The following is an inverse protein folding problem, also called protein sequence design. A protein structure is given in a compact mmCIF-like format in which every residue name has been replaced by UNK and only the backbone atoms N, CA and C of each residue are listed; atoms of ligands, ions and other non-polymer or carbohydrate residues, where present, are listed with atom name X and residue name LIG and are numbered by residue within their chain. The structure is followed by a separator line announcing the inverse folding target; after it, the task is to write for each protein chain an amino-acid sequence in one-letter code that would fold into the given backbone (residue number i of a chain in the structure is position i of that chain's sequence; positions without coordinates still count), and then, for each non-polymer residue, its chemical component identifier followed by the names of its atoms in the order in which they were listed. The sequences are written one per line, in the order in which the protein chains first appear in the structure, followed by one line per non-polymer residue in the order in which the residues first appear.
data_IF_468251022821
#
_entry.id   IF_468251022821
#
_cell.length_a   1.000
_cell.length_b   1.000
_cell.length_c   1.000
_cell.angle_alpha   90.00
_cell.angle_beta   90.00
_cell.angle_gamma   90.00
#
_symmetry.space_group_name_H-M   'P 1'
#
loop_
_entity.id
_entity.type
_entity.pdbx_description
1 polymer ?
#
# COMPACT_ATOMS: atom_id res chain seq x y z
N UNK A 1 -13.19 27.22 -7.47
CA UNK A 1 -13.43 27.33 -5.90
C UNK A 1 -11.85 27.23 -5.55
N UNK A 2 -11.03 28.73 -4.99
CA UNK A 2 -9.57 28.25 -4.54
C UNK A 2 -9.31 27.33 -3.37
N UNK A 3 -8.87 26.40 -3.72
CA UNK A 3 -8.74 25.03 -2.32
C UNK A 3 -7.53 25.70 -1.51
N UNK A 4 -8.43 25.75 -0.33
CA UNK A 4 -7.79 26.59 1.05
C UNK A 4 -6.38 26.31 1.13
N UNK A 5 -5.15 26.92 1.04
CA UNK A 5 -4.02 26.36 1.45
C UNK A 5 -3.67 25.35 2.58
N UNK A 6 -5.41 25.33 3.74
CA UNK A 6 -5.24 24.05 4.72
C UNK A 6 -5.51 22.80 3.84
N UNK A 7 -5.92 22.80 2.70
CA UNK A 7 -6.09 21.03 2.21
C UNK A 7 -4.58 20.92 1.23
N UNK A 8 -3.90 21.20 1.03
CA UNK A 8 -2.32 20.97 0.75
C UNK A 8 -1.54 21.44 1.62
N UNK A 9 -1.81 21.95 2.60
CA UNK A 9 -1.21 21.40 3.88
C UNK A 9 -1.68 20.08 4.50
N UNK A 10 -2.82 19.28 4.34
CA UNK A 10 -2.91 18.37 5.03
C UNK A 10 -2.47 17.12 4.17
N UNK A 11 -2.05 17.41 3.12
CA UNK A 11 -1.47 16.02 2.35
C UNK A 11 -0.39 16.27 2.49
N UNK A 12 0.75 17.19 3.29
CA UNK A 12 2.06 17.30 3.24
C UNK A 12 1.95 16.63 4.87
N UNK A 13 1.12 17.41 5.93
CA UNK A 13 0.79 17.01 7.12
C UNK A 13 0.65 15.27 7.21
N UNK A 14 0.09 14.90 6.90
CA UNK A 14 0.03 13.21 6.81
C UNK A 14 0.94 12.79 6.11
N UNK A 15 1.85 12.84 5.17
CA UNK A 15 2.98 12.27 5.14
C UNK A 15 4.46 13.28 5.77
N UNK A 16 3.88 14.18 6.78
CA UNK A 16 5.29 14.56 7.21
C UNK A 16 5.29 14.49 8.81
N UNK A 17 3.76 13.77 9.41
CA UNK A 17 4.06 14.25 10.88
C UNK A 17 5.43 12.47 11.64
N UNK A 18 5.93 12.01 10.35
CA UNK A 18 7.37 11.16 11.18
C UNK A 18 8.58 12.00 11.40
N UNK A 19 8.50 13.21 11.36
CA UNK A 19 9.92 13.67 11.87
C UNK A 19 9.85 14.93 13.26
N UNK A 20 8.60 15.00 13.58
CA UNK A 20 8.74 16.02 15.02
C UNK A 20 8.12 15.12 16.14
N UNK A 21 8.54 13.57 16.64
CA UNK A 21 8.52 13.01 17.35
C UNK A 21 9.26 13.05 18.30
N UNK A 22 10.19 13.81 19.48
CA UNK A 22 10.86 13.74 20.18
C UNK A 22 11.83 12.25 20.28
N UNK A 23 12.53 11.52 20.50
CA UNK A 23 13.15 10.49 20.88
C UNK A 23 12.05 9.70 21.91
N UNK A 24 11.69 9.10 21.68
CA UNK A 24 10.81 7.91 22.52
C UNK A 24 11.54 7.63 24.13
N UNK A 25 11.50 7.71 24.88
CA UNK A 25 11.62 7.21 26.18
C UNK A 25 11.53 6.03 26.55
N UNK A 26 12.49 5.11 26.31
CA UNK A 26 13.26 3.53 25.74
C UNK A 26 12.99 2.55 27.07
N UNK A 27 12.13 3.28 28.03
CA UNK A 27 12.48 2.56 29.24
C UNK A 27 11.08 1.57 29.48
N UNK A 28 10.21 1.43 28.58
CA UNK A 28 8.99 0.67 29.26
C UNK A 28 8.44 -0.31 28.30
N UNK A 29 9.16 -0.89 27.38
CA UNK A 29 8.80 -1.59 26.67
C UNK A 29 9.98 -2.53 25.92
N UNK A 30 10.68 -3.53 26.88
CA UNK A 30 11.81 -4.55 26.27
C UNK A 30 10.80 -5.52 25.44
N UNK A 31 10.29 -5.25 24.06
CA UNK A 31 9.89 -5.74 22.86
C UNK A 31 11.26 -7.10 23.27
N UNK A 32 10.71 -8.36 23.16
CA UNK A 32 11.73 -9.53 22.85
C UNK A 32 12.46 -9.15 21.63
N UNK A 33 13.93 -9.07 21.20
CA UNK A 33 14.16 -9.01 19.90
C UNK A 33 14.42 -10.72 19.46
N UNK A 34 13.65 -10.71 18.09
CA UNK A 34 13.30 -11.79 17.68
C UNK A 34 14.38 -12.41 17.05
N UNK A 35 14.41 -14.46 17.90
CA UNK A 35 15.45 -15.38 18.17
C UNK A 35 16.16 -15.16 16.43
N UNK A 36 15.70 -15.25 15.29
CA UNK A 36 16.70 -15.08 14.11
C UNK A 36 15.65 -13.89 13.56
N UNK A 37 16.39 -13.02 12.61
CA UNK A 37 16.07 -11.83 11.36
C UNK A 37 16.83 -13.11 10.45
N UNK A 38 15.41 -13.24 9.61
CA UNK A 38 15.32 -14.04 8.38
C UNK A 38 15.32 -13.28 7.84
N UNK A 39 16.87 -13.34 7.11
CA UNK A 39 17.20 -11.75 5.73
C UNK A 39 16.04 -12.06 4.83
N UNK A 40 15.45 -10.92 4.20
CA UNK A 40 14.76 -10.89 3.43
C UNK A 40 15.70 -11.24 1.91
N UNK A 41 15.35 -11.55 0.83
CA UNK A 41 16.11 -12.15 -0.43
C UNK A 41 15.45 -11.10 -1.57
N UNK A 42 16.70 -9.97 -2.01
CA UNK A 42 16.25 -9.22 -2.84
C UNK A 42 16.34 -10.15 -4.15
N UNK A 43 15.46 -9.80 -5.06
CA UNK A 43 15.13 -10.61 -6.33
C UNK A 43 14.10 -9.58 -7.83
N UNK A 44 14.50 -9.97 -9.04
CA UNK A 44 14.21 -9.24 -10.04
C UNK A 44 13.72 -10.32 -10.96
N UNK A 45 12.14 -9.69 -11.62
CA UNK A 45 12.05 -10.06 -12.94
C UNK A 45 11.81 -9.19 -13.65
N UNK A 46 11.48 -9.57 -15.40
CA UNK A 46 11.68 -8.77 -16.34
C UNK A 46 9.79 -8.75 -16.75
N UNK A 47 8.91 -7.91 -16.44
CA UNK A 47 7.50 -7.54 -17.06
C UNK A 47 7.34 -6.53 -17.63
N UNK A 48 7.40 -6.53 -19.36
CA UNK A 48 6.65 -5.19 -20.14
C UNK A 48 7.13 -4.05 -20.16
N UNK A 49 8.84 -4.82 -20.37
CA UNK A 49 9.59 -3.48 -20.36
C UNK A 49 10.03 -3.20 -18.92
N UNK A 50 9.62 -3.43 -18.00
CA UNK A 50 10.15 -2.92 -16.72
C UNK A 50 11.01 -4.25 -15.89
N UNK A 51 12.16 -3.76 -15.10
CA UNK A 51 12.80 -4.50 -14.18
C UNK A 51 12.25 -4.15 -12.66
N UNK A 52 11.44 -5.90 -12.50
CA UNK A 52 10.21 -5.78 -11.42
C UNK A 52 11.07 -6.34 -9.92
N UNK A 53 11.36 -4.97 -8.52
CA UNK A 53 12.06 -5.32 -7.82
C UNK A 53 10.67 -6.31 -6.81
N UNK A 54 11.51 -7.39 -6.17
CA UNK A 54 10.63 -7.49 -4.94
C UNK A 54 11.56 -8.45 -4.17
N UNK A 55 11.23 -8.82 -2.67
CA UNK A 55 12.00 -8.98 -1.57
C UNK A 55 11.13 -10.16 -0.68
N UNK A 56 11.42 -11.55 -1.05
CA UNK A 56 10.87 -12.88 -0.12
C UNK A 56 11.48 -13.20 0.91
N UNK A 57 11.16 -13.64 1.71
CA UNK A 57 11.75 -13.89 3.40
C UNK A 57 10.81 -14.45 4.39
N UNK A 58 11.06 -15.17 5.50
CA UNK A 58 10.33 -15.77 6.49
C UNK A 58 10.60 -17.34 6.60
N UNK A 59 9.03 -17.79 6.89
CA UNK A 59 9.39 -19.01 7.40
C UNK A 59 8.73 -19.46 5.59
N UNK A 60 9.32 -20.50 5.09
CA UNK A 60 9.18 -21.02 3.60
C UNK A 60 7.82 -22.15 3.52
N UNK A 61 8.02 -22.60 4.56
CA UNK A 61 6.69 -23.33 4.67
C UNK A 61 5.58 -22.87 5.56
N UNK A 62 5.46 -21.89 5.56
CA UNK A 62 4.50 -20.90 5.97
C UNK A 62 3.58 -20.54 5.21
N UNK A 63 2.30 -19.90 5.61
CA UNK A 63 1.38 -19.42 4.37
C UNK A 63 2.27 -18.05 3.83
N UNK A 64 1.64 -17.54 2.17
CA UNK A 64 2.53 -16.55 1.80
C UNK A 64 1.60 -15.28 2.11
N UNK A 65 2.03 -14.63 2.29
CA UNK A 65 1.51 -13.14 2.46
C UNK A 65 2.31 -12.14 1.65
N UNK A 66 1.40 -11.05 0.85
CA UNK A 66 2.32 -10.23 -0.17
C UNK A 66 2.10 -8.60 0.43
N UNK A 67 2.67 -8.25 0.78
CA UNK A 67 2.83 -6.89 0.70
C UNK A 67 2.90 -6.06 -0.20
N UNK A 68 2.02 -4.95 -0.18
CA UNK A 68 1.97 -3.96 -1.91
C UNK A 68 1.69 -2.40 -0.42
N UNK A 69 2.58 -1.60 -1.13
CA UNK A 69 3.42 -0.42 -0.53
C UNK A 69 2.39 0.47 -1.44
N UNK A 70 1.69 1.88 -0.43
CA UNK A 70 1.17 3.01 -1.09
C UNK A 70 1.87 3.81 -2.12
N UNK A 71 1.12 4.91 -3.28
CA UNK A 71 1.88 5.88 -4.06
C UNK A 71 3.44 6.36 -3.16
N UNK A 72 4.35 6.93 -3.72
CA UNK A 72 5.34 7.66 -3.50
C UNK A 72 6.12 6.20 -2.60
N UNK A 73 5.94 5.33 -1.91
CA UNK A 73 6.69 4.74 -1.20
C UNK A 73 7.45 3.22 -1.89
N UNK A 74 7.67 2.39 -0.86
CA UNK A 74 8.30 1.47 -1.65
C UNK A 74 7.99 -0.35 -0.32
N UNK A 75 8.96 -0.99 -0.43
CA UNK A 75 9.07 -2.24 0.41
C UNK A 75 9.73 -1.27 1.52
N UNK A 76 10.17 -0.13 1.93
CA UNK A 76 10.90 0.25 3.20
C UNK A 76 9.35 0.31 4.03
N UNK A 77 8.49 1.00 3.76
CA UNK A 77 7.20 1.12 4.03
C UNK A 77 6.74 0.31 5.22
N UNK A 78 6.94 -0.96 4.93
CA UNK A 78 6.57 -2.24 6.26
C UNK A 78 7.66 -2.22 7.19
N UNK A 79 8.68 -1.77 6.90
CA UNK A 79 9.82 -1.81 8.49
C UNK A 79 9.32 -2.47 9.74
N UNK A 80 8.07 -1.96 9.99
CA UNK A 80 7.66 -1.90 11.01
C UNK A 80 6.91 -3.49 11.38
N UNK A 81 6.62 -4.14 10.41
CA UNK A 81 5.65 -4.91 9.98
C UNK A 81 6.49 -6.43 9.80
N UNK A 82 7.35 -5.76 8.71
CA UNK A 82 8.21 -7.01 8.28
C UNK A 82 8.72 -8.08 9.27
N UNK A 83 9.74 -7.83 10.37
CA UNK A 83 10.17 -8.83 11.36
C UNK A 83 8.64 -9.48 12.08
N UNK A 84 7.60 -9.42 12.02
CA UNK A 84 6.69 -9.40 13.07
C UNK A 84 5.93 -10.84 11.59
N UNK A 85 5.49 -10.16 10.34
CA UNK A 85 4.88 -11.20 9.85
C UNK A 85 5.94 -12.37 9.22
N UNK A 86 7.42 -12.19 9.09
CA UNK A 86 8.33 -13.25 8.83
C UNK A 86 8.44 -14.40 10.25
N UNK A 87 7.85 -14.04 11.24
CA UNK A 87 7.81 -14.71 12.30
C UNK A 87 6.72 -16.04 11.78
N UNK A 88 5.91 -15.81 11.00
CA UNK A 88 4.19 -16.41 10.97
C UNK A 88 4.44 -16.75 9.21
N UNK A 89 4.98 -16.44 8.77
CA UNK A 89 4.23 -15.86 6.79
C UNK A 89 5.84 -16.36 6.29
N UNK A 90 5.67 -16.80 4.81
CA UNK A 90 6.75 -16.15 4.13
C UNK A 90 6.19 -15.24 3.42
N UNK A 91 6.97 -14.15 3.45
CA UNK A 91 6.51 -13.06 3.23
C UNK A 91 7.05 -12.25 1.90
N UNK A 92 6.35 -12.43 1.01
CA UNK A 92 6.58 -11.43 -0.79
C UNK A 92 6.50 -10.14 -0.56
N UNK A 93 7.39 -8.94 -0.56
CA UNK A 93 6.99 -7.60 -0.45
C UNK A 93 7.56 -7.49 -1.87
N UNK A 94 7.06 -6.57 -2.48
CA UNK A 94 6.68 -5.80 -4.05
C UNK A 94 7.20 -4.37 -3.90
N UNK A 95 8.26 -4.19 -4.83
CA UNK A 95 8.41 -2.66 -5.14
C UNK A 95 7.26 -2.42 -6.55
N UNK A 96 6.54 -1.21 -6.64
CA UNK A 96 5.08 -1.23 -7.61
C UNK A 96 6.14 -0.63 -8.63
N UNK A 97 6.00 -1.03 -9.97
CA UNK A 97 6.69 -0.54 -11.29
C UNK A 97 6.83 1.00 -10.87
N UNK A 98 8.10 1.79 -11.03
CA UNK A 98 8.49 2.72 -10.78
C UNK A 98 8.74 3.14 -9.51
N UNK A 99 8.60 2.07 -8.50
CA UNK A 99 8.80 2.83 -7.85
C UNK A 99 10.38 1.90 -6.66
N UNK A 100 10.41 2.35 -5.65
CA UNK A 100 11.45 1.95 -5.05
C UNK A 100 12.78 0.98 -6.09
N UNK A 101 12.80 0.07 -6.09
CA UNK A 101 13.80 -0.75 -6.89
C UNK A 101 13.48 -0.58 -8.48
N UNK A 102 11.99 -0.51 -8.44
CA UNK A 102 11.50 -1.21 -10.03
C UNK A 102 11.72 0.03 -10.55
N UNK A 103 12.01 -0.56 -12.22
CA UNK A 103 11.80 0.58 -13.02
C UNK A 103 10.56 0.77 -13.67
N UNK A 104 9.84 1.80 -14.40
CA UNK A 104 8.82 2.04 -14.32
C UNK A 104 7.96 1.63 -15.75
N UNK A 105 9.69 1.02 -16.98
CA UNK A 105 9.21 0.67 -18.27
C UNK A 105 8.23 0.96 -19.55
N UNK A 106 8.09 0.13 -19.94
CA UNK A 106 6.79 0.81 -21.46
C UNK A 106 5.21 0.64 -21.22
N UNK A 107 4.93 -0.34 -20.44
CA UNK A 107 3.11 -0.19 -19.57
C UNK A 107 2.68 1.61 -19.07
N UNK A 108 2.28 1.61 -18.87
CA UNK A 108 1.31 2.43 -18.36
C UNK A 108 1.33 1.80 -16.97
N UNK A 109 1.31 2.87 -15.82
CA UNK A 109 1.07 2.43 -14.53
C UNK A 109 -0.58 2.80 -13.99
N UNK A 110 -1.07 1.73 -13.67
CA UNK A 110 -2.67 1.55 -13.21
C UNK A 110 -2.79 0.51 -11.96
N UNK A 111 -3.82 0.57 -11.66
CA UNK A 111 -4.05 -0.57 -10.04
C UNK A 111 -4.57 -1.72 -10.88
N UNK A 112 -4.77 -1.90 -12.56
CA UNK A 112 -4.92 -3.33 -13.01
C UNK A 112 -3.48 -3.81 -13.63
N UNK A 113 -2.52 -2.76 -14.04
CA UNK A 113 -1.29 -3.30 -14.20
C UNK A 113 -0.15 -3.67 -13.17
N UNK A 114 -0.78 -2.82 -11.78
CA UNK A 114 0.11 -3.34 -10.69
C UNK A 114 -0.36 -4.41 -10.24
N UNK A 115 -1.35 -4.62 -10.11
CA UNK A 115 -2.45 -6.39 -10.01
C UNK A 115 -1.60 -7.42 -10.93
N UNK A 116 -1.22 -6.75 -12.41
CA UNK A 116 -0.81 -8.22 -13.09
C UNK A 116 0.60 -8.10 -12.77
N UNK A 117 1.13 -7.28 -12.32
CA UNK A 117 2.87 -7.27 -12.20
C UNK A 117 2.64 -8.15 -10.56
N UNK A 118 1.84 -7.91 -9.95
CA UNK A 118 2.11 -8.60 -8.79
C UNK A 118 2.02 -10.23 -8.90
N UNK A 119 0.43 -10.98 -9.85
CA UNK A 119 0.94 -11.90 -10.33
C UNK A 119 1.86 -12.23 -11.02
N UNK A 120 2.20 -11.50 -11.98
CA UNK A 120 3.98 -12.66 -12.74
C UNK A 120 4.96 -12.73 -11.66
N UNK A 121 4.80 -12.03 -10.56
CA UNK A 121 5.87 -12.30 -9.48
C UNK A 121 5.61 -13.48 -8.77
N UNK A 122 4.31 -13.47 -8.27
CA UNK A 122 4.18 -14.80 -7.82
C UNK A 122 3.52 -16.41 -8.68
N UNK A 123 3.46 -16.00 -9.44
CA UNK A 123 3.94 -17.26 -10.87
C UNK A 123 4.90 -17.54 -10.85
N UNK A 124 6.19 -16.67 -11.26
CA UNK A 124 7.72 -16.84 -11.45
C UNK A 124 8.11 -17.30 -9.76
N UNK A 125 7.32 -17.31 -8.54
CA UNK A 125 8.02 -18.07 -7.07
C UNK A 125 7.32 -19.61 -7.27
N UNK A 126 6.11 -19.75 -8.44
CA UNK A 126 5.32 -21.14 -8.06
C UNK A 126 4.28 -20.98 -6.68
N UNK A 127 4.30 -19.42 -6.33
CA UNK A 127 2.88 -19.29 -5.34
C UNK A 127 1.58 -19.47 -5.96
N UNK A 128 0.60 -20.26 -5.55
CA UNK A 128 -0.33 -20.46 -6.23
C UNK A 128 -1.94 -19.76 -4.97
N UNK A 129 -1.23 -20.03 -3.61
CA UNK A 129 -2.54 -19.48 -2.37
C UNK A 129 -1.75 -18.85 -1.97
N UNK A 130 -2.10 -17.34 -0.97
CA UNK A 130 -1.77 -16.19 -1.17
C UNK A 130 -2.62 -15.31 0.07
N UNK A 131 -2.41 -14.61 0.85
CA UNK A 131 -2.81 -13.41 1.81
C UNK A 131 -2.47 -12.21 1.50
N UNK A 132 -3.18 -11.40 1.11
CA UNK A 132 -3.10 -9.72 1.13
C UNK A 132 -2.72 -8.67 2.00
N UNK A 133 -1.53 -7.91 1.88
CA UNK A 133 -1.82 -6.63 2.64
C UNK A 133 -1.31 -5.53 1.93
N UNK A 134 -2.72 -4.24 1.70
CA UNK A 134 -1.69 -3.64 1.12
C UNK A 134 -2.37 -2.15 1.77
N UNK A 135 -1.59 -1.07 1.59
CA UNK A 135 -1.61 -0.15 2.05
C UNK A 135 -1.62 1.12 0.84
N UNK A 136 -3.04 1.91 1.27
CA UNK A 136 -3.19 2.90 -0.07
C UNK A 136 -3.74 2.41 -1.29
N UNK A 137 -2.47 3.22 -2.15
CA UNK A 137 -2.18 2.24 -3.31
C UNK A 137 -2.66 0.91 -3.91
N UNK A 138 -1.50 0.05 -2.98
CA UNK A 138 -1.18 -1.15 -2.89
C UNK A 138 -2.19 -1.51 -2.04
N UNK A 139 -3.03 -1.46 -1.38
CA UNK A 139 -4.56 -1.70 -1.07
C UNK A 139 -5.95 -1.52 -2.05
N UNK A 140 -5.68 -0.90 -2.75
CA UNK A 140 -6.53 -0.67 -4.27
C UNK A 140 -5.83 -1.75 -5.31
N UNK A 141 -5.01 -1.88 -5.55
CA UNK A 141 -4.26 -3.40 -5.82
C UNK A 141 -4.64 -4.34 -5.64
N UNK A 142 -4.79 -4.84 -4.04
CA UNK A 142 -5.30 -5.78 -3.13
C UNK A 142 -6.76 -6.27 -3.71
N UNK A 143 -7.25 -4.97 -3.52
CA UNK A 143 -8.88 -5.05 -4.13
C UNK A 143 -8.89 -5.30 -5.72
N UNK A 144 -8.33 -4.99 -6.69
CA UNK A 144 -8.29 -5.74 -8.09
C UNK A 144 -7.76 -7.03 -8.30
N UNK A 145 -7.05 -7.25 -7.39
CA UNK A 145 -6.15 -8.71 -7.24
C UNK A 145 -7.50 -9.57 -7.08
N UNK A 146 -8.34 -8.96 -6.00
CA UNK A 146 -9.41 -10.02 -4.94
C UNK A 146 -10.45 -10.58 -5.88
N UNK A 147 -11.23 -9.32 -6.60
CA UNK A 147 -11.94 -9.09 -7.81
C UNK A 147 -11.36 -10.22 -8.88
N UNK A 148 -10.62 -10.36 -9.07
CA UNK A 148 -10.05 -11.60 -10.28
C UNK A 148 -9.41 -12.47 -9.83
N UNK A 149 -8.91 -13.11 -8.48
CA UNK A 149 -8.28 -13.89 -8.61
C UNK A 149 -8.83 -15.03 -6.90
N UNK A 150 -9.10 -16.03 -7.75
CA UNK A 150 -10.32 -17.05 -6.09
C UNK A 150 -9.39 -17.67 -5.35
N UNK A 151 -7.66 -17.87 -5.78
CA UNK A 151 -6.76 -18.15 -4.85
C UNK A 151 -6.40 -17.48 -3.57
N UNK A 152 -6.77 -16.34 -3.79
CA UNK A 152 -6.73 -15.17 -2.53
C UNK A 152 -7.09 -16.01 -1.12
N UNK A 153 -6.65 -16.00 0.07
CA UNK A 153 -6.77 -16.41 1.47
C UNK A 153 -8.00 -15.18 2.00
N UNK A 154 -6.97 -14.59 2.20
CA UNK A 154 -7.11 -13.19 2.83
C UNK A 154 -7.09 -11.88 2.56
N UNK A 155 -7.65 -10.56 2.54
CA UNK A 155 -7.30 -9.80 2.36
C UNK A 155 -7.16 -8.04 3.40
N UNK A 156 -5.95 -7.75 3.22
CA UNK A 156 -6.12 -6.92 4.72
C UNK A 156 -5.63 -5.30 3.63
N UNK A 157 -6.12 -4.31 4.18
CA UNK A 157 -6.29 -3.45 3.47
C UNK A 157 -6.06 -2.04 4.43
N UNK A 158 -5.39 -0.69 3.95
CA UNK A 158 -5.11 0.27 5.29
C UNK A 158 -4.91 1.04 4.68
N UNK A 159 -6.09 2.37 4.69
CA UNK A 159 -6.16 3.35 3.75
C UNK A 159 -6.23 3.51 2.42
N UNK A 160 -7.53 2.45 1.92
CA UNK A 160 -7.63 1.90 0.53
C UNK A 160 -8.72 2.60 0.02
N UNK A 161 -8.83 3.41 -0.98
CA UNK A 161 -9.99 4.07 -2.09
C UNK A 161 -10.19 2.49 -2.87
N UNK A 162 -11.65 2.41 -2.90
CA UNK A 162 -12.32 1.28 -3.73
C UNK A 162 -12.71 1.32 -5.16
N UNK A 163 -13.00 2.58 -4.94
CA UNK A 163 -14.35 3.58 -6.52
C UNK A 163 -14.01 5.16 -6.65
N UNK A 164 -14.47 4.58 -7.94
CA UNK A 164 -13.64 6.62 -8.60
C UNK A 164 -15.13 7.36 -8.19
N UNK A 165 -16.30 7.20 -7.82
CA UNK A 165 -16.98 8.19 -7.38
C UNK A 165 -16.72 8.93 -6.48
N UNK A 166 -15.68 8.08 -5.22
CA UNK A 166 -15.25 8.82 -4.15
C UNK A 166 -13.70 9.78 -4.49
N UNK A 167 -13.48 9.87 -5.99
CA UNK A 167 -12.33 11.03 -6.14
C UNK A 167 -12.77 12.66 -6.19
N UNK A 168 -14.11 12.89 -6.06
CA UNK A 168 -14.49 14.57 -6.52
C UNK A 168 -13.48 14.93 -5.41
N UNK A 169 -13.70 14.79 -3.92
CA UNK A 169 -13.22 15.26 -3.05
C UNK A 169 -11.76 15.40 -3.36
N UNK A 170 -11.32 14.39 -4.03
CA UNK A 170 -9.39 14.29 -3.86
C UNK A 170 -8.52 14.75 -5.32
N UNK A 171 -9.67 15.07 -6.53
CA UNK A 171 -9.36 15.12 -7.54
C UNK A 171 -8.88 16.53 -7.54
N UNK A 172 -8.94 17.41 -7.15
CA UNK A 172 -8.52 18.72 -7.45
C UNK A 172 -7.01 18.95 -6.83
N UNK A 173 -6.60 18.35 -5.73
CA UNK A 173 -5.69 17.95 -5.49
C UNK A 173 -4.50 17.18 -6.32
N UNK A 174 -4.99 15.80 -6.47
CA UNK A 174 -4.24 14.99 -7.95
C UNK A 174 -3.84 15.71 -8.79
N UNK A 175 -4.74 16.66 -9.36
CA UNK A 175 -4.34 17.27 -10.77
C UNK A 175 -3.16 18.23 -10.52
N UNK A 176 -2.63 18.48 -8.91
CA UNK A 176 -2.00 19.53 -8.98
C UNK A 176 0.08 18.84 -8.77
N UNK A 177 -0.30 17.17 -8.40
CA UNK A 177 0.80 16.42 -8.68
C UNK A 177 1.50 16.81 -9.83
N UNK A 178 2.66 17.03 -9.39
CA UNK A 178 3.99 17.02 -10.54
C UNK A 178 5.54 17.30 -10.01
N UNK A 179 6.41 17.54 -10.31
CA UNK A 179 7.77 17.31 -9.97
C UNK A 179 8.23 18.39 -9.02
N UNK A 180 7.32 19.48 -8.71
CA UNK A 180 7.51 20.69 -8.15
C UNK A 180 7.02 20.70 -6.41
N UNK A 181 5.75 19.87 -6.95
CA UNK A 181 4.68 19.63 -5.53
C UNK A 181 5.54 18.07 -5.17
N UNK A 182 6.10 17.58 -5.90
CA UNK A 182 6.88 16.36 -4.86
C UNK A 182 8.40 16.84 -4.10
N UNK A 183 8.94 18.10 -4.79
CA UNK A 183 10.00 18.30 -4.07
C UNK A 183 9.33 19.50 -2.81
N UNK A 184 8.44 20.33 -2.50
CA UNK A 184 7.80 20.87 -1.92
C UNK A 184 7.25 20.33 -1.24
N UNK A 185 6.33 19.20 -0.94
CA UNK A 185 6.11 18.52 -0.16
C UNK A 185 6.31 17.03 0.15
N UNK A 186 6.98 16.42 -1.05
CA UNK A 186 7.42 14.96 -0.30
C UNK A 186 8.67 15.24 -0.72
N UNK A 187 10.00 15.99 -0.62
CA UNK A 187 11.37 15.92 -0.69
C UNK A 187 12.03 14.68 0.38
N UNK A 188 11.46 14.10 1.06
CA UNK A 188 12.34 12.49 1.53
C UNK A 188 11.45 11.41 0.92
N UNK A 189 10.77 11.50 0.62
CA UNK A 189 10.05 10.17 -0.70
C UNK A 189 10.55 10.63 -1.77
N UNK A 190 10.96 11.53 -2.34
CA UNK A 190 11.73 11.75 -3.42
C UNK A 190 13.44 11.31 -3.48
N UNK A 191 14.04 11.91 -2.79
CA UNK A 191 15.16 11.70 -2.22
C UNK A 191 15.51 10.00 -2.28
N UNK A 192 14.52 9.10 -1.09
CA UNK A 192 14.47 7.65 -1.30
C UNK A 192 13.90 7.29 -2.45
N UNK A 193 13.32 7.48 -3.51
CA UNK A 193 13.00 7.26 -5.12
C UNK A 193 14.21 6.91 -5.57
N UNK A 194 14.90 8.62 -5.56
CA UNK A 194 15.99 8.94 -6.22
C UNK A 194 17.19 7.81 -5.89
N UNK A 195 17.86 7.69 -4.70
CA UNK A 195 18.67 6.90 -4.35
C UNK A 195 18.11 5.39 -4.88
N UNK A 196 17.27 4.87 -4.98
CA UNK A 196 16.80 3.62 -4.53
C UNK A 196 16.60 2.92 -6.41
N UNK A 197 16.26 4.20 -6.88
CA UNK A 197 15.65 3.45 -7.94
C UNK A 197 16.72 3.30 -8.97
N UNK A 198 16.83 2.26 -10.25
CA UNK A 198 18.01 2.27 -10.95
C UNK A 198 17.78 3.18 -12.19
N UNK A 199 16.15 3.51 -12.61
CA UNK A 199 16.30 4.20 -13.64
C UNK A 199 15.34 5.67 -12.89
N UNK A 200 15.83 6.15 -12.04
CA UNK A 200 14.86 7.94 -11.58
C UNK A 200 14.80 8.87 -12.25
N UNK A 201 13.20 9.27 -12.85
CA UNK A 201 13.18 9.79 -13.37
C UNK A 201 11.55 10.86 -12.92
N UNK A 202 12.03 11.39 -11.81
CA UNK A 202 10.59 12.11 -10.87
C UNK A 202 9.33 12.50 -11.70
N UNK A 203 9.56 13.30 -13.18
CA UNK A 203 8.96 13.85 -13.46
C UNK A 203 7.79 12.91 -13.87
N UNK A 204 8.44 11.87 -14.56
CA UNK A 204 7.59 10.82 -15.35
C UNK A 204 7.04 9.89 -14.15
N UNK A 205 8.18 9.81 -12.73
CA UNK A 205 7.16 9.09 -12.01
C UNK A 205 5.40 10.13 -10.99
N UNK A 206 6.09 11.33 -11.48
CA UNK A 206 4.81 12.04 -10.55
C UNK A 206 3.58 11.97 -11.53
N UNK A 207 4.00 12.41 -13.33
CA UNK A 207 2.89 11.88 -14.01
C UNK A 207 2.43 10.42 -13.91
N UNK A 208 3.04 9.40 -13.56
CA UNK A 208 2.40 8.14 -14.02
C UNK A 208 1.80 7.82 -12.36
N UNK A 209 2.05 8.37 -11.38
CA UNK A 209 0.87 8.21 -10.52
C UNK A 209 -0.03 9.14 -10.26
N UNK A 210 -0.14 10.67 -10.90
CA UNK A 210 -1.39 11.37 -11.37
C UNK A 210 -2.37 10.66 -12.04
N UNK A 211 -1.83 10.12 -13.11
CA UNK A 211 -2.49 9.63 -14.46
C UNK A 211 -3.13 8.22 -13.58
N UNK A 212 -2.72 7.16 -12.58
CA UNK A 212 -2.99 6.11 -12.43
C UNK A 212 -4.31 6.78 -11.21
N UNK A 213 -4.20 7.75 -10.35
CA UNK A 213 -5.09 8.47 -9.45
C UNK A 213 -6.32 8.73 -10.04
N UNK A 214 -5.96 9.43 -11.50
CA UNK A 214 -7.57 10.04 -11.94
C UNK A 214 -7.95 9.40 -12.99
N UNK A 215 -7.31 7.74 -12.59
CA UNK A 215 -7.95 6.86 -13.91
C UNK A 215 -9.18 6.07 -13.69
N UNK A 216 -10.36 6.70 -14.37
CA UNK A 216 -12.03 6.23 -14.07
C UNK A 216 -12.49 5.50 -15.10
N UNK A 217 -11.34 4.81 -15.84
CA UNK A 217 -11.52 3.46 -16.86
C UNK A 217 -11.46 2.21 -15.75
N UNK A 218 -11.58 1.50 -17.02
CA UNK A 218 -11.47 -0.33 -16.81
C UNK A 218 -10.34 -0.40 -16.22
N UNK A 219 -9.09 0.17 -15.83
CA UNK A 219 -7.70 -0.20 -15.66
C UNK A 219 -7.50 0.81 -14.38
N UNK A 220 -8.40 1.59 -14.22
CA UNK A 220 -8.90 2.39 -12.55
C UNK A 220 -8.61 1.54 -11.41
N UNK A 221 -9.76 2.20 -10.51
CA UNK A 221 -10.06 1.58 -9.32
C UNK A 221 -10.94 0.31 -9.89
N UNK A 222 -11.26 -0.73 -8.62
CA UNK A 222 -12.39 -1.99 -9.10
C UNK A 222 -13.69 -1.57 -8.88
N UNK A 223 -14.09 -0.35 -8.56
CA UNK A 223 -15.24 -0.01 -9.11
C UNK A 223 -16.70 -1.17 -8.19
N UNK A 224 -17.29 -1.23 -9.06
CA UNK A 224 -18.37 -2.75 -8.38
C UNK A 224 -17.54 -3.70 -8.49
N UNK A 225 -16.92 -4.35 -9.05
CA UNK A 225 -16.39 -5.34 -9.15
C UNK A 225 -15.35 -5.79 -7.69
N UNK A 226 -15.15 -5.16 -6.89
CA UNK A 226 -15.29 -5.14 -5.58
C UNK A 226 -16.38 -6.15 -4.84
N UNK A 227 -17.54 -6.69 -5.40
CA UNK A 227 -18.07 -7.63 -5.03
C UNK A 227 -17.97 -8.95 -5.52
N UNK A 228 -16.95 -8.86 -6.67
CA UNK A 228 -16.65 -10.37 -6.85
C UNK A 228 -15.64 -10.73 -6.10
N UNK A 229 -14.80 -9.67 -4.51
CA UNK A 229 -14.11 -10.71 -3.86
C UNK A 229 -14.49 -11.73 -2.99
N UNK A 230 -14.18 -13.09 -2.87
CA UNK A 230 -14.68 -14.31 -2.67
C UNK A 230 -14.08 -14.45 -1.26
N UNK A 231 -12.54 -13.88 -1.13
CA UNK A 231 -11.43 -13.96 0.18
C UNK A 231 -11.85 -13.06 1.37
N UNK A 232 -11.99 -13.31 2.60
CA UNK A 232 -12.19 -12.34 3.59
C UNK A 232 -11.53 -11.09 3.33
N UNK A 233 -12.04 -10.52 4.03
CA UNK A 233 -11.53 -9.12 3.64
C UNK A 233 -11.54 -8.15 5.40
N UNK A 234 -10.53 -7.68 5.83
CA UNK A 234 -10.21 -6.44 6.90
C UNK A 234 -9.80 -5.37 6.38
N UNK A 235 -10.87 -3.79 5.88
CA UNK A 235 -10.09 -2.68 5.68
C UNK A 235 -10.43 -1.99 6.87
N UNK A 236 -9.00 -1.22 6.92
CA UNK A 236 -8.44 -0.34 8.13
C UNK A 236 -8.30 0.63 7.53
N UNK A 237 -8.75 2.06 8.74
CA UNK A 237 -8.43 3.19 7.91
C UNK A 237 -8.34 3.99 9.38
N UNK A 238 -7.38 5.16 8.91
CA UNK A 238 -7.12 5.95 10.43
C UNK A 238 -8.27 7.05 10.63
N UNK A 239 -8.77 7.16 11.75
CA UNK A 239 -9.88 8.04 12.30
C UNK A 239 -9.55 9.23 11.50
N UNK A 240 -8.48 9.76 11.34
CA UNK A 240 -8.48 11.58 10.79
C UNK A 240 -7.81 11.04 9.24
N UNK A 241 -8.05 9.89 8.79
CA UNK A 241 -7.64 9.60 7.38
C UNK A 241 -8.46 10.47 6.45
N UNK A 242 -7.97 11.51 5.94
CA UNK A 242 -8.48 12.73 4.70
C UNK A 242 -8.63 12.11 3.52
N UNK A 243 -7.98 11.52 2.70
CA UNK A 243 -7.85 10.51 2.04
C UNK A 243 -8.70 9.32 1.01
N UNK A 244 -9.48 8.68 1.98
CA UNK A 244 -10.16 7.98 2.36
C UNK A 244 -11.03 7.97 3.52
N UNK A 245 -12.54 8.87 3.30
CA UNK A 245 -13.27 9.53 4.16
C UNK A 245 -13.68 8.68 5.03
N UNK A 246 -14.71 8.70 5.78
CA UNK A 246 -15.14 7.89 6.72
C UNK A 246 -16.67 6.99 5.89
N UNK A 247 -16.94 7.85 4.95
CA UNK A 247 -18.58 7.32 4.18
C UNK A 247 -18.24 6.35 3.34
N UNK A 248 -17.16 6.64 2.80
CA UNK A 248 -16.50 5.92 1.99
C UNK A 248 -16.24 4.48 2.41
N UNK A 249 -15.13 4.21 3.44
CA UNK A 249 -14.89 3.54 3.81
C UNK A 249 -15.87 2.62 4.29
N UNK A 250 -16.98 3.61 5.01
CA UNK A 250 -18.14 2.41 5.64
C UNK A 250 -18.66 1.70 4.70
N UNK A 251 -18.74 2.31 2.97
CA UNK A 251 -19.89 2.24 2.37
C UNK A 251 -19.45 0.84 1.74
N UNK A 252 -18.39 0.23 2.40
CA UNK A 252 -17.73 -1.29 2.26
C UNK A 252 -18.58 -2.16 2.28
N UNK A 253 -18.92 -1.66 3.30
CA UNK A 253 -20.44 -3.06 3.94
C UNK A 253 -21.12 -3.13 3.08
N UNK A 254 -22.09 -2.12 2.29
CA UNK A 254 -22.78 -2.65 1.14
C UNK A 254 -22.18 -3.42 0.34
N UNK A 255 -21.43 -3.23 -0.04
CA UNK A 255 -20.73 -4.04 -1.88
C UNK A 255 -20.00 -5.61 -1.18
N UNK A 256 -19.38 -5.42 0.35
CA UNK A 256 -18.97 -6.71 0.89
C UNK A 256 -19.63 -7.06 2.01
N UNK A 257 -20.46 -7.49 2.31
CA UNK A 257 -21.32 -7.64 3.48
C UNK A 257 -20.43 -8.48 4.59
N UNK A 258 -19.75 -8.94 4.75
CA UNK A 258 -18.70 -9.83 4.91
C UNK A 258 -17.52 -9.02 5.42
N UNK A 259 -17.26 -8.18 4.99
CA UNK A 259 -16.33 -7.17 5.31
C UNK A 259 -16.00 -6.89 7.09
N UNK A 260 -14.54 -6.69 7.52
CA UNK A 260 -14.43 -6.47 9.25
C UNK A 260 -13.67 -5.02 8.60
N UNK A 261 -15.24 -3.87 9.30
CA UNK A 261 -14.35 -2.25 9.15
C UNK A 261 -13.78 -2.03 10.35
N UNK A 262 -12.45 -1.81 10.44
CA UNK A 262 -11.21 -0.83 11.60
C UNK A 262 -11.55 0.16 11.50
N UNK A 263 -11.65 1.59 12.14
CA UNK A 263 -11.45 2.86 11.97
C UNK A 263 -10.43 3.11 13.45
N UNK A 264 -8.97 3.47 13.58
CA UNK A 264 -8.04 3.15 14.20
C UNK A 264 -7.95 4.61 14.69
N UNK A 265 -8.50 4.58 16.16
CA UNK A 265 -8.16 5.93 16.77
C UNK A 265 -6.73 7.15 16.38
N UNK A 266 -6.80 8.21 16.82
CA UNK A 266 -5.70 8.75 16.61
C UNK A 266 -4.62 8.39 15.57
N UNK A 267 -5.07 7.98 14.66
CA UNK A 267 -4.19 7.77 13.56
C UNK A 267 -4.76 8.41 12.08
N UNK A 268 -3.96 8.97 10.98
CA UNK A 268 -4.47 9.33 9.80
C UNK A 268 -3.88 8.63 8.64
N UNK A 269 -3.47 8.46 7.37
CA UNK A 269 -3.38 7.77 6.44
C UNK A 269 -2.62 6.56 6.73
N UNK A 270 -1.48 7.09 7.59
CA UNK A 270 -0.88 5.82 8.02
C UNK A 270 -0.86 4.94 9.11
N UNK A 271 -1.96 4.80 9.35
CA UNK A 271 -2.09 3.97 10.78
C UNK A 271 -1.31 3.00 10.76
N UNK A 272 -0.62 2.33 10.33
CA UNK A 272 0.41 1.31 10.09
C UNK A 272 1.44 1.91 11.26
N UNK A 273 1.79 2.87 10.52
CA UNK A 273 3.10 3.80 11.18
C UNK A 273 2.57 4.63 12.05
N UNK A 274 1.46 4.81 12.56
CA UNK A 274 1.29 5.80 14.06
C UNK A 274 0.28 5.24 14.63
N UNK A 275 -0.01 3.84 14.66
CA UNK A 275 -0.77 2.85 15.62
C UNK A 275 -0.39 0.92 15.52
N UNK A 276 0.85 1.15 15.37
CA UNK A 276 1.54 -0.16 14.87
C UNK A 276 0.76 -0.95 15.87
N UNK A 277 0.45 -1.06 16.92
CA UNK A 277 0.59 -2.03 17.88
C UNK A 277 -1.44 -2.62 17.89
N UNK A 278 -2.16 -1.11 17.47
CA UNK A 278 -3.74 -1.86 17.32
C UNK A 278 -3.72 -2.12 16.09
N UNK A 279 -3.02 -1.57 15.04
CA UNK A 279 -3.55 -2.36 13.79
C UNK A 279 -2.89 -4.29 13.58
N UNK A 280 -1.60 -4.51 14.52
CA UNK A 280 -1.12 -5.45 14.88
C UNK A 280 -1.98 -6.63 15.21
N UNK A 281 -2.41 -6.08 16.62
CA UNK A 281 -3.30 -6.88 17.24
C UNK A 281 -5.01 -7.17 16.19
N UNK A 282 -5.63 -6.01 15.59
CA UNK A 282 -6.31 -6.70 14.06
C UNK A 282 -6.04 -7.50 13.40
N UNK A 283 -4.54 -7.47 13.05
CA UNK A 283 -4.15 -8.56 11.96
C UNK A 283 -4.44 -9.61 12.25
N UNK A 284 -3.43 -9.85 13.52
CA UNK A 284 -3.04 -11.64 14.10
C UNK A 284 -4.38 -11.69 14.48
N UNK A 285 -5.93 -11.22 15.14
CA UNK A 285 -7.15 -11.62 15.43
C UNK A 285 -7.68 -12.04 14.21
N UNK A 286 -7.73 -11.27 12.91
CA UNK A 286 -7.96 -11.86 11.72
C UNK A 286 -7.62 -12.67 10.94
N UNK A 287 -5.93 -12.74 11.34
CA UNK A 287 -5.36 -14.05 10.62
C UNK A 287 -6.01 -15.51 11.24
N UNK A 288 -5.94 -15.63 12.45
CA UNK A 288 -6.45 -16.91 12.87
C UNK A 288 -8.15 -17.51 12.97
N UNK A 289 -8.80 -16.28 12.39
CA UNK A 289 -10.48 -16.22 12.17
C UNK A 289 -10.62 -17.16 11.12
#
# INVERSE_FOLDING_TARGET
MNLSRRNLLKLAAAILVVSACDKPDNSRHSFNKPDKETSMQSKFIKHQGAMLHYQIGGTEAAPVIVLLHGGFGSIADFALLMPRLQQHYRVIAIDTRGHGRSTLGTAALTYTQAAEDARQILRHEGVEKYSLFGFSDGGTTAYRLGAADKNIQKIITVGAEWHTKHLDGMRPMFETINLDFIKENLPEQLAAYQAANPEPDAEKWAAALKAMWLDEGESGYPNENIRQIQAPVLAIRGEADFLFAFDDWAALKTELPEVHLMNVPFAAHEAVKEQPEIVWAAVLAFQVA
#
